data_IF_049398280784
#
_entry.id   IF_049398280784
#
_cell.length_a   1.000
_cell.length_b   1.000
_cell.length_c   1.000
_cell.angle_alpha   90.00
_cell.angle_beta   90.00
_cell.angle_gamma   90.00
#
_symmetry.space_group_name_H-M   'P 1'
#
loop_
_entity.id
_entity.type
_entity.pdbx_description
1 polymer ?
#
# COMPACT_ATOMS: atom_id res chain seq x y z
N UNK A 1 -41.53 13.46 -15.58
CA UNK A 1 -40.79 12.43 -15.94
C UNK A 1 -39.00 12.56 -16.26
N UNK A 2 -38.52 12.30 -14.78
CA UNK A 2 -36.81 12.61 -14.82
C UNK A 2 -36.29 11.56 -14.57
N UNK A 3 -35.45 10.93 -15.68
CA UNK A 3 -35.16 9.86 -15.84
C UNK A 3 -33.56 9.84 -14.69
N UNK A 4 -33.92 8.73 -13.61
CA UNK A 4 -32.90 9.09 -12.82
C UNK A 4 -31.89 7.84 -13.44
N UNK A 5 -30.37 8.63 -14.09
CA UNK A 5 -29.63 7.88 -14.31
C UNK A 5 -28.45 7.56 -13.50
N UNK A 6 -28.60 6.35 -13.10
CA UNK A 6 -27.57 5.83 -11.82
C UNK A 6 -26.29 5.75 -12.75
N UNK A 7 -25.15 6.60 -12.31
CA UNK A 7 -23.93 6.13 -12.83
C UNK A 7 -22.96 5.93 -11.33
N UNK A 8 -22.36 4.26 -11.21
CA UNK A 8 -21.84 4.37 -10.66
C UNK A 8 -20.50 4.87 -11.23
N UNK A 9 -19.63 5.72 -10.00
CA UNK A 9 -18.16 6.40 -10.36
C UNK A 9 -17.25 5.23 -9.41
N UNK A 10 -16.59 4.61 -10.38
CA UNK A 10 -15.48 4.04 -8.95
C UNK A 10 -14.63 4.64 -8.82
N UNK A 11 -14.12 4.35 -7.15
CA UNK A 11 -13.21 4.84 -6.61
C UNK A 11 -12.22 3.80 -7.15
N UNK A 12 -11.04 4.11 -7.08
CA UNK A 12 -9.73 3.04 -7.30
C UNK A 12 -9.01 2.78 -5.49
N UNK A 13 -10.43 1.78 -4.95
CA UNK A 13 -9.74 1.22 -3.96
C UNK A 13 -9.63 -0.13 -4.07
N UNK A 14 -8.29 -0.49 -4.76
CA UNK A 14 -7.45 -1.45 -5.62
C UNK A 14 -7.85 -2.78 -4.74
N UNK A 15 -8.99 -2.96 -4.03
CA UNK A 15 -9.35 -4.58 -3.79
C UNK A 15 -9.44 -5.46 -5.11
N UNK A 16 -8.15 -5.64 -5.10
CA UNK A 16 -7.80 -6.64 -6.53
C UNK A 16 -8.92 -8.01 -6.38
N UNK A 17 -10.10 -8.32 -6.46
CA UNK A 17 -10.55 -9.31 -6.03
C UNK A 17 -11.34 -9.21 -7.25
N UNK A 18 -10.94 -10.73 -8.35
CA UNK A 18 -11.91 -10.97 -9.22
C UNK A 18 -12.95 -11.79 -9.17
N UNK A 19 -13.65 -11.90 -9.76
CA UNK A 19 -14.96 -12.56 -9.61
C UNK A 19 -14.59 -14.37 -9.47
N UNK A 20 -14.94 -15.17 -8.41
CA UNK A 20 -15.01 -16.49 -8.89
C UNK A 20 -16.73 -16.96 -8.18
N UNK A 21 -17.36 -16.76 -9.06
CA UNK A 21 -18.72 -17.14 -8.93
C UNK A 21 -19.21 -17.73 -10.22
N UNK A 22 -18.79 -19.38 -10.06
CA UNK A 22 -19.80 -20.15 -10.56
C UNK A 22 -20.32 -21.79 -9.54
N UNK A 23 -21.86 -21.37 -9.24
CA UNK A 23 -22.20 -22.30 -8.06
C UNK A 23 -22.96 -22.82 -8.79
N UNK A 24 -22.20 -24.53 -8.74
CA UNK A 24 -23.46 -25.62 -9.15
C UNK A 24 -23.04 -26.77 -7.70
N UNK A 25 -24.46 -27.19 -6.94
CA UNK A 25 -24.54 -27.66 -5.90
C UNK A 25 -24.14 -29.27 -5.26
N UNK A 26 -23.94 -29.23 -4.56
CA UNK A 26 -23.49 -30.44 -3.74
C UNK A 26 -23.89 -30.46 -2.37
N UNK A 27 -25.47 -30.87 -2.16
CA UNK A 27 -25.46 -30.77 -0.36
C UNK A 27 -24.48 -32.47 0.18
N UNK A 28 -23.57 -32.21 1.10
CA UNK A 28 -23.43 -32.98 2.17
C UNK A 28 -23.13 -32.13 3.66
N UNK A 29 -24.58 -32.40 4.55
CA UNK A 29 -24.36 -31.98 5.55
C UNK A 29 -23.67 -33.03 6.58
N UNK A 30 -22.63 -32.58 6.95
CA UNK A 30 -21.60 -33.01 8.08
C UNK A 30 -21.68 -32.66 9.08
N UNK A 31 -22.86 -32.68 10.27
CA UNK A 31 -22.61 -31.85 11.04
C UNK A 31 -21.80 -32.23 12.18
N UNK A 32 -21.11 -31.32 12.15
CA UNK A 32 -20.19 -30.76 13.35
C UNK A 32 -20.80 -29.92 14.36
N UNK A 33 -20.81 -30.24 15.71
CA UNK A 33 -21.72 -28.49 16.78
C UNK A 33 -20.77 -28.18 16.86
N UNK A 34 -20.63 -26.72 16.99
CA UNK A 34 -19.97 -25.68 17.13
C UNK A 34 -20.36 -25.86 18.40
N UNK A 35 -19.37 -26.00 19.26
CA UNK A 35 -19.58 -25.67 20.62
C UNK A 35 -20.33 -23.90 21.19
N UNK A 36 -21.57 -23.88 21.86
CA UNK A 36 -21.55 -22.78 21.96
C UNK A 36 -21.22 -21.88 23.14
N UNK A 37 -19.86 -21.22 22.48
CA UNK A 37 -19.26 -20.65 23.92
C UNK A 37 -19.82 -19.44 23.75
N UNK A 38 -20.54 -18.80 25.14
CA UNK A 38 -20.87 -17.70 24.90
C UNK A 38 -20.07 -16.39 24.57
N UNK A 39 -20.37 -15.41 23.63
CA UNK A 39 -19.65 -14.14 23.37
C UNK A 39 -18.93 -13.57 24.55
N UNK A 40 -17.46 -13.45 24.60
CA UNK A 40 -17.12 -12.87 25.85
C UNK A 40 -17.88 -11.23 25.71
N UNK A 41 -18.03 -10.76 26.94
CA UNK A 41 -18.74 -9.67 27.15
C UNK A 41 -17.81 -8.47 26.60
N UNK A 42 -18.65 -7.59 26.20
CA UNK A 42 -17.45 -6.37 24.88
C UNK A 42 -16.59 -5.71 26.24
N UNK A 43 -15.46 -5.77 25.21
CA UNK A 43 -14.49 -5.36 26.51
C UNK A 43 -15.25 -3.80 26.56
N UNK A 44 -14.82 -3.00 27.94
CA UNK A 44 -15.58 -1.90 28.46
C UNK A 44 -14.59 -0.59 27.68
N UNK A 45 -13.08 -1.22 27.42
CA UNK A 45 -11.97 -0.17 26.92
C UNK A 45 -11.91 -0.92 25.09
N UNK A 46 -12.69 -0.51 24.38
CA UNK A 46 -12.93 0.01 22.80
C UNK A 46 -13.03 1.46 23.14
N UNK A 47 -11.58 2.12 22.57
CA UNK A 47 -11.54 3.02 22.14
C UNK A 47 -11.57 2.75 20.60
N UNK A 48 -12.64 3.26 20.06
CA UNK A 48 -13.23 3.09 18.53
C UNK A 48 -12.48 4.01 18.03
N UNK A 49 -11.16 4.07 17.67
CA UNK A 49 -10.44 4.77 16.65
C UNK A 49 -10.65 4.21 15.37
N UNK A 50 -11.63 4.49 14.30
CA UNK A 50 -11.29 4.87 12.97
C UNK A 50 -10.19 5.37 12.11
N UNK A 51 -9.75 4.86 11.65
CA UNK A 51 -8.31 5.08 10.58
C UNK A 51 -8.26 4.08 9.30
N UNK A 52 -7.23 4.74 8.44
CA UNK A 52 -7.39 4.07 7.17
C UNK A 52 -5.46 4.60 6.90
N UNK A 53 -4.97 2.95 6.24
CA UNK A 53 -3.58 2.92 6.39
C UNK A 53 -3.36 2.29 4.54
N UNK A 54 -4.31 2.25 4.30
CA UNK A 54 -3.63 1.85 2.58
C UNK A 54 -4.28 2.91 1.77
N UNK A 55 -3.39 4.26 1.47
CA UNK A 55 -3.66 5.72 1.19
C UNK A 55 -3.03 5.76 -0.21
N UNK A 56 -2.96 5.41 -1.39
CA UNK A 56 -2.07 6.10 -2.34
C UNK A 56 -2.63 7.93 -2.92
N UNK A 57 -1.05 8.18 -3.27
CA UNK A 57 -0.95 9.46 -3.83
C UNK A 57 -1.00 9.59 -5.10
N UNK A 58 -0.16 10.50 -5.62
CA UNK A 58 0.36 10.88 -6.70
C UNK A 58 1.45 10.36 -6.66
N UNK A 59 2.24 9.76 -5.32
CA UNK A 59 3.51 8.96 -6.22
C UNK A 59 3.65 7.33 -5.66
N UNK A 60 2.36 7.21 -5.61
CA UNK A 60 2.32 5.57 -6.16
C UNK A 60 2.54 5.56 -7.60
N UNK A 61 3.29 4.66 -7.79
CA UNK A 61 3.23 3.61 -9.69
C UNK A 61 1.94 3.43 -9.75
N UNK A 62 1.20 2.78 -9.18
CA UNK A 62 -0.36 2.51 -9.69
C UNK A 62 -1.27 3.61 -9.74
N UNK A 63 -1.49 4.02 -9.12
CA UNK A 63 -2.19 5.52 -8.51
C UNK A 63 -2.24 6.63 -9.78
N UNK A 64 -0.92 6.67 -10.27
CA UNK A 64 -0.27 8.21 -10.48
C UNK A 64 -0.97 7.36 -12.44
N UNK A 65 -1.05 6.11 -12.80
CA UNK A 65 -1.24 5.60 -13.96
C UNK A 65 -2.82 6.03 -14.18
N UNK A 66 -3.02 5.83 -12.99
CA UNK A 66 -5.08 5.51 -13.07
C UNK A 66 -5.52 7.13 -12.66
N UNK A 67 -4.43 8.12 -12.78
CA UNK A 67 -4.79 9.66 -12.78
C UNK A 67 -5.01 10.29 -11.55
N UNK A 68 -4.42 9.67 -10.27
CA UNK A 68 -4.31 9.97 -9.27
C UNK A 68 -3.36 11.47 -9.26
N UNK A 69 -3.90 12.62 -9.27
CA UNK A 69 -2.96 13.88 -8.66
C UNK A 69 -3.14 14.39 -7.42
N UNK A 70 -3.64 14.05 -6.57
CA UNK A 70 -3.49 14.15 -5.18
C UNK A 70 -2.41 14.11 -4.67
N UNK A 71 -1.81 15.31 -3.65
CA UNK A 71 -0.57 15.07 -2.57
C UNK A 71 -0.73 14.32 -1.59
N UNK A 72 0.13 14.31 -1.07
CA UNK A 72 -0.04 13.69 0.82
C UNK A 72 -0.77 14.84 1.52
N UNK A 73 -0.49 15.99 1.26
CA UNK A 73 -1.07 17.25 2.31
C UNK A 73 -2.70 16.81 1.97
N UNK A 74 -3.30 16.12 0.51
CA UNK A 74 -4.37 16.68 0.04
C UNK A 74 -5.33 15.45 0.77
N UNK A 75 -4.42 14.32 0.89
CA UNK A 75 -4.67 13.08 1.40
C UNK A 75 -5.16 13.34 3.12
N UNK A 76 -4.16 13.97 3.78
CA UNK A 76 -4.72 14.36 5.51
C UNK A 76 -5.63 15.40 5.67
N UNK A 77 -5.74 16.04 4.68
CA UNK A 77 -7.09 16.90 4.37
C UNK A 77 -8.43 16.26 4.48
N UNK A 78 -7.97 15.03 3.79
CA UNK A 78 -9.12 14.20 3.10
C UNK A 78 -9.73 13.29 4.25
N UNK A 79 -9.02 13.29 5.22
CA UNK A 79 -8.73 12.20 6.34
C UNK A 79 -9.27 12.63 7.26
N UNK A 80 -9.23 14.17 7.53
CA UNK A 80 -9.33 15.21 8.46
C UNK A 80 -11.08 15.66 8.05
N UNK A 81 -11.73 15.00 7.20
CA UNK A 81 -12.87 15.23 6.34
C UNK A 81 -13.25 16.30 5.88
N UNK A 82 -12.05 16.98 5.37
CA UNK A 82 -12.22 18.00 3.90
C UNK A 82 -12.27 17.63 2.77
N UNK A 83 -13.18 18.34 2.22
CA UNK A 83 -13.67 18.10 0.79
C UNK A 83 -12.42 18.52 -0.07
N UNK A 84 -12.53 17.91 -1.00
CA UNK A 84 -10.83 17.73 -1.72
C UNK A 84 -11.23 17.56 -3.79
N UNK A 85 -10.54 18.12 -4.15
CA UNK A 85 -11.16 18.20 -5.45
C UNK A 85 -10.89 16.97 -6.03
N UNK A 86 -11.88 16.35 -7.23
CA UNK A 86 -12.03 15.13 -8.04
C UNK A 86 -11.72 15.77 -9.53
N UNK A 87 -11.08 15.00 -10.43
CA UNK A 87 -10.85 14.93 -12.11
C UNK A 87 -11.97 15.22 -12.52
N UNK A 88 -13.47 14.99 -12.20
CA UNK A 88 -14.24 15.00 -12.91
C UNK A 88 -14.88 16.40 -12.46
N UNK A 89 -14.38 17.36 -11.65
CA UNK A 89 -15.13 18.47 -11.08
C UNK A 89 -15.50 18.22 -10.35
N UNK A 90 -16.55 17.30 -9.48
CA UNK A 90 -16.78 17.05 -8.05
C UNK A 90 -16.08 17.43 -7.18
N UNK A 91 -16.54 17.24 -5.71
CA UNK A 91 -15.76 17.69 -4.55
C UNK A 91 -16.06 16.25 -4.11
N UNK A 92 -14.71 15.25 -3.02
CA UNK A 92 -15.04 14.16 -2.50
C UNK A 92 -14.72 14.55 -1.31
N UNK A 93 -15.72 13.89 -0.37
CA UNK A 93 -15.77 14.21 1.23
C UNK A 93 -16.16 12.80 1.83
N UNK A 94 -15.53 12.60 2.92
CA UNK A 94 -15.82 11.35 3.51
C UNK A 94 -17.45 11.14 4.34
N UNK A 95 -17.96 10.28 4.16
CA UNK A 95 -19.41 10.35 4.51
C UNK A 95 -19.46 10.24 6.37
N UNK A 96 -18.78 9.51 6.82
CA UNK A 96 -18.08 8.80 8.01
C UNK A 96 -17.92 10.39 8.71
N UNK A 97 -17.38 11.40 8.26
CA UNK A 97 -16.63 12.09 8.53
C UNK A 97 -15.35 12.11 8.79
N UNK A 98 -14.60 12.72 9.97
CA UNK A 98 -12.71 12.58 9.89
C UNK A 98 -12.88 10.98 10.49
N UNK A 99 -11.06 10.53 10.27
CA UNK A 99 -10.60 9.76 11.04
C UNK A 99 -10.09 10.17 11.92
N UNK A 100 -9.79 9.04 13.14
CA UNK A 100 -8.48 9.35 13.91
C UNK A 100 -7.17 9.37 13.61
N UNK A 101 -6.75 8.35 12.76
CA UNK A 101 -5.22 8.06 12.12
C UNK A 101 -5.17 7.96 10.53
N UNK A 102 -4.46 8.07 10.24
CA UNK A 102 -4.05 7.77 8.41
C UNK A 102 -3.00 7.27 8.54
N UNK A 103 -2.18 6.70 7.65
CA UNK A 103 -1.20 6.57 6.44
C UNK A 103 -1.39 6.94 5.47
N UNK A 104 -0.51 7.53 4.34
CA UNK A 104 -0.25 7.77 3.26
C UNK A 104 0.99 6.34 3.27
N UNK A 105 0.72 5.47 2.09
CA UNK A 105 1.55 4.40 1.69
C UNK A 105 1.83 3.99 0.31
N UNK A 106 2.30 4.99 -0.71
CA UNK A 106 2.38 4.51 -1.85
C UNK A 106 3.23 3.78 -2.18
N UNK A 107 3.27 2.90 -3.26
CA UNK A 107 4.14 1.96 -3.60
C UNK A 107 5.71 2.60 -3.75
N UNK A 108 6.48 1.61 -2.67
CA UNK A 108 7.95 2.25 -2.88
C UNK A 108 8.60 1.73 -3.54
N UNK A 109 8.40 0.63 -4.47
CA UNK A 109 8.86 0.48 -5.87
C UNK A 109 8.37 1.69 -6.53
N UNK A 110 9.62 1.90 -7.47
CA UNK A 110 9.33 3.51 -8.08
C UNK A 110 8.78 4.59 -7.58
N UNK A 111 8.92 4.83 -6.51
CA UNK A 111 8.10 5.50 -6.05
C UNK A 111 8.54 7.15 -6.39
N UNK A 112 7.67 8.23 -6.97
CA UNK A 112 7.76 9.51 -6.86
C UNK A 112 8.60 9.20 -8.54
N UNK A 113 8.58 8.20 -9.24
CA UNK A 113 9.01 7.91 -10.65
C UNK A 113 8.10 8.61 -12.09
N UNK A 114 6.78 8.17 -11.63
CA UNK A 114 5.80 8.96 -12.64
C UNK A 114 5.45 10.02 -12.74
N UNK A 115 5.15 10.74 -11.87
CA UNK A 115 5.46 12.23 -11.61
C UNK A 115 6.64 12.84 -12.02
N UNK A 116 7.87 12.09 -12.15
CA UNK A 116 9.20 12.44 -12.23
C UNK A 116 9.50 12.58 -14.06
N UNK A 117 8.71 11.44 -14.45
CA UNK A 117 8.45 10.97 -16.01
C UNK A 117 7.53 12.37 -16.87
N UNK A 118 7.03 13.42 -16.07
CA UNK A 118 6.09 14.16 -16.61
C UNK A 118 6.68 15.12 -16.35
N UNK A 119 7.80 15.55 -15.30
CA UNK A 119 8.56 17.12 -15.22
C UNK A 119 9.50 17.09 -16.62
N UNK A 120 9.51 18.46 -17.35
CA UNK A 120 10.76 18.35 -18.58
C UNK A 120 12.68 18.87 -17.48
N UNK A 121 11.94 19.40 -15.86
CA UNK A 121 13.38 18.87 -15.27
C UNK A 121 14.39 17.77 -14.74
N UNK A 122 13.50 16.45 -15.09
CA UNK A 122 13.59 15.12 -14.57
C UNK A 122 14.53 14.20 -15.83
N UNK A 123 15.30 13.79 -15.91
CA UNK A 123 16.00 12.95 -16.70
C UNK A 123 15.22 11.87 -17.11
N UNK A 124 14.20 11.59 -16.17
CA UNK A 124 13.02 10.33 -16.30
C UNK A 124 12.14 10.39 -17.32
N UNK A 125 11.81 12.26 -17.64
CA UNK A 125 11.17 12.77 -19.22
C UNK A 125 11.61 12.49 -20.32
N UNK A 126 13.13 12.18 -20.23
CA UNK A 126 13.97 11.98 -21.54
C UNK A 126 13.70 10.64 -21.97
N UNK A 127 13.11 9.89 -21.08
CA UNK A 127 13.64 8.12 -21.25
C UNK A 127 11.98 8.17 -22.46
N UNK A 128 12.64 7.07 -23.61
CA UNK A 128 11.69 6.72 -24.28
C UNK A 128 10.63 5.81 -23.57
N UNK A 129 10.36 5.36 -22.21
CA UNK A 129 9.27 4.99 -21.37
C UNK A 129 8.59 6.27 -21.04
N UNK A 130 9.16 6.96 -20.24
CA UNK A 130 8.36 8.14 -19.78
C UNK A 130 7.92 8.99 -20.72
N UNK A 131 8.16 9.11 -22.31
CA UNK A 131 7.45 9.37 -23.54
C UNK A 131 6.45 8.39 -23.73
N UNK A 132 6.82 7.10 -23.91
CA UNK A 132 5.47 6.45 -24.30
C UNK A 132 4.22 6.34 -22.91
N UNK A 133 4.49 6.64 -21.85
CA UNK A 133 3.48 6.51 -20.92
C UNK A 133 2.52 7.84 -20.85
N UNK A 134 3.58 8.93 -21.20
CA UNK A 134 2.47 10.47 -21.34
C UNK A 134 2.32 10.29 -22.43
N UNK A 135 2.57 10.10 -23.44
CA UNK A 135 1.72 9.48 -24.69
C UNK A 135 0.68 9.18 -25.09
N UNK A 136 -0.10 8.62 -23.26
CA UNK A 136 -1.14 7.99 -23.47
C UNK A 136 -0.89 5.79 -23.04
N UNK A 137 0.34 5.74 -23.13
CA UNK A 137 0.08 3.78 -23.03
C UNK A 137 -0.43 3.86 -22.11
N UNK A 138 -0.19 4.39 -20.76
CA UNK A 138 -1.19 4.20 -19.59
C UNK A 138 -0.57 2.68 -18.80
N UNK A 139 -1.49 2.11 -17.75
CA UNK A 139 -0.91 0.60 -17.32
C UNK A 139 -0.77 -0.17 -18.04
N UNK A 140 -1.49 -0.32 -19.27
CA UNK A 140 -1.00 -1.60 -19.96
C UNK A 140 0.61 -1.30 -20.23
N UNK A 141 1.39 -0.57 -20.88
CA UNK A 141 2.63 0.15 -20.68
C UNK A 141 3.52 0.20 -19.98
N UNK A 142 2.76 0.66 -18.69
CA UNK A 142 3.72 0.59 -17.52
C UNK A 142 4.18 -1.02 -17.00
N UNK A 143 2.63 -1.65 -17.29
CA UNK A 143 3.32 -3.43 -17.02
C UNK A 143 4.03 -4.12 -17.96
N UNK A 144 4.14 -3.84 -18.90
CA UNK A 144 4.84 -3.93 -20.50
C UNK A 144 6.56 -3.70 -20.02
N UNK A 145 6.52 -2.22 -19.32
CA UNK A 145 7.88 -2.47 -18.93
C UNK A 145 8.60 -2.81 -17.94
N UNK A 146 7.37 -2.98 -16.99
CA UNK A 146 8.23 -3.57 -15.95
C UNK A 146 8.66 -5.35 -16.10
N UNK A 147 7.85 -5.77 -17.20
CA UNK A 147 7.83 -6.80 -17.59
C UNK A 147 9.33 -7.19 -18.35
N UNK A 148 10.03 -6.00 -19.44
CA UNK A 148 10.72 -6.01 -20.19
C UNK A 148 11.79 -5.56 -19.60
N UNK A 149 11.97 -5.30 -18.44
CA UNK A 149 13.15 -4.34 -17.45
C UNK A 149 13.14 -3.05 -17.83
N UNK A 150 12.83 -2.44 -18.35
CA UNK A 150 12.91 -1.09 -19.15
C UNK A 150 12.62 -0.11 -17.80
N UNK A 151 12.03 -0.53 -16.88
CA UNK A 151 11.76 0.29 -15.73
C UNK A 151 13.35 -0.11 -14.39
N UNK A 152 14.04 -1.05 -14.87
CA UNK A 152 15.09 -1.50 -13.92
C UNK A 152 16.57 -0.77 -15.17
N UNK A 153 16.12 -0.40 -16.50
CA UNK A 153 17.44 0.67 -17.31
C UNK A 153 16.90 1.65 -17.09
N UNK A 154 15.91 2.18 -16.35
CA UNK A 154 15.92 3.53 -16.56
C UNK A 154 17.25 4.78 -15.27
N UNK A 155 17.41 5.70 -15.85
CA UNK A 155 18.69 6.54 -15.10
C UNK A 155 18.51 6.05 -12.88
N UNK A 156 19.63 5.33 -12.56
CA UNK A 156 19.03 4.68 -11.46
C UNK A 156 19.67 6.39 -10.71
N UNK A 157 20.08 7.37 -10.67
CA UNK A 157 20.43 8.47 -9.72
C UNK A 157 18.93 9.35 -10.36
N UNK A 158 18.49 9.07 -11.22
CA UNK A 158 17.22 9.98 -11.51
C UNK A 158 15.98 9.28 -10.85
N UNK A 159 15.72 7.82 -11.28
CA UNK A 159 15.25 7.23 -9.95
C UNK A 159 15.32 7.22 -8.50
N UNK A 160 16.53 6.92 -7.90
CA UNK A 160 16.92 7.33 -6.51
C UNK A 160 16.23 8.78 -6.06
N UNK A 161 16.70 9.70 -6.87
CA UNK A 161 16.26 11.09 -6.74
C UNK A 161 14.83 11.75 -6.50
N UNK A 162 13.98 10.86 -7.65
CA UNK A 162 12.26 11.21 -7.42
C UNK A 162 11.88 9.83 -5.90
N UNK A 163 12.76 8.84 -6.07
CA UNK A 163 11.98 8.30 -5.16
C UNK A 163 12.46 9.21 -3.32
N UNK A 164 13.82 9.78 -3.39
CA UNK A 164 13.65 10.60 -2.27
C UNK A 164 12.98 11.68 -2.06
N UNK A 165 12.93 12.30 -2.96
CA UNK A 165 11.85 13.47 -3.29
C UNK A 165 10.57 13.64 -2.36
N UNK A 166 10.42 12.16 -3.46
CA UNK A 166 8.44 12.20 -2.81
C UNK A 166 8.56 11.48 -1.24
N UNK A 167 9.78 10.52 -0.88
CA UNK A 167 9.24 10.34 0.45
C UNK A 167 9.85 10.87 1.01
N UNK A 168 10.41 12.54 1.14
CA UNK A 168 10.66 13.70 1.88
C UNK A 168 9.32 14.25 1.78
N UNK A 169 8.88 14.29 0.60
CA UNK A 169 6.97 14.94 0.68
C UNK A 169 6.08 14.27 1.69
N UNK A 170 6.29 13.00 1.61
CA UNK A 170 5.22 12.25 2.50
C UNK A 170 5.62 12.49 3.74
N UNK A 171 6.64 12.89 4.42
CA UNK A 171 7.08 12.80 5.67
C UNK A 171 7.20 13.95 5.80
N UNK A 172 7.54 14.74 5.28
CA UNK A 172 6.70 16.39 6.05
C UNK A 172 5.27 16.56 5.94
N UNK A 173 4.46 16.18 4.67
CA UNK A 173 3.03 16.02 5.15
C UNK A 173 2.43 15.34 6.43
N UNK A 174 3.14 13.89 6.61
CA UNK A 174 2.73 13.24 7.68
C UNK A 174 3.04 14.35 9.17
N UNK A 175 4.09 14.79 9.23
CA UNK A 175 4.36 15.76 10.26
C UNK A 175 3.68 17.20 10.56
N UNK A 176 3.66 17.61 8.84
CA UNK A 176 2.70 18.71 9.46
C UNK A 176 1.01 18.71 9.54
N UNK A 177 0.43 17.70 9.54
CA UNK A 177 -0.53 17.26 9.78
C UNK A 177 -1.13 16.01 11.01
N UNK A 178 0.21 16.04 11.60
CA UNK A 178 0.32 15.12 13.07
C UNK A 178 -0.46 16.05 13.94
N UNK A 179 -1.14 16.21 14.39
CA UNK A 179 -2.23 16.66 15.76
C UNK A 179 -2.30 15.62 16.99
N UNK A 180 -1.71 14.87 17.76
CA UNK A 180 -2.07 14.01 18.56
C UNK A 180 -3.16 14.31 19.54
N UNK A 181 -3.80 13.62 19.63
CA UNK A 181 -5.07 13.55 20.58
C UNK A 181 -6.06 14.49 19.39
N UNK A 182 -6.13 14.67 18.23
CA UNK A 182 -7.12 15.01 17.12
C UNK A 182 -6.93 14.17 16.18
N UNK A 183 -5.95 14.02 15.61
CA UNK A 183 -5.75 13.13 14.51
C UNK A 183 -4.23 13.01 14.29
N UNK A 184 -3.80 11.58 13.91
CA UNK A 184 -2.41 11.31 14.44
C UNK A 184 -2.25 10.25 12.70
N UNK A 185 -0.97 10.53 12.52
CA UNK A 185 -0.51 10.80 11.24
C UNK A 185 0.41 9.25 11.48
N UNK A 186 0.88 8.26 10.62
CA UNK A 186 2.16 7.69 10.66
C UNK A 186 2.67 7.52 9.22
N UNK A 187 4.04 8.04 9.26
CA UNK A 187 5.25 7.52 8.25
C UNK A 187 4.74 6.34 7.69
N UNK A 188 4.67 5.90 6.54
CA UNK A 188 4.90 4.46 5.82
C UNK A 188 4.83 4.76 4.31
N UNK A 189 4.53 3.21 3.67
CA UNK A 189 4.86 3.13 2.48
C UNK A 189 4.56 1.59 2.06
N UNK A 190 4.42 1.25 1.14
CA UNK A 190 3.84 0.19 0.82
C UNK A 190 4.68 -0.71 0.08
N UNK A 191 5.68 -2.04 0.46
CA UNK A 191 6.27 -3.07 -0.06
C UNK A 191 5.49 -3.66 -0.75
N UNK A 192 5.85 -3.59 -2.18
CA UNK A 192 4.77 -4.12 -3.38
C UNK A 192 5.84 -5.73 -3.97
N UNK A 193 5.53 -6.90 -3.68
CA UNK A 193 5.79 -7.64 -4.10
C UNK A 193 4.70 -8.80 -4.64
N UNK A 194 5.32 -9.95 -5.64
CA UNK A 194 4.22 -10.68 -5.74
C UNK A 194 5.44 -11.75 -5.93
N UNK A 195 4.51 -13.33 -5.27
CA UNK A 195 5.19 -14.76 -5.99
C UNK A 195 5.16 -14.93 -6.95
N UNK A 196 5.54 -16.40 -7.86
CA UNK A 196 6.21 -16.34 -9.36
C UNK A 196 4.66 -16.96 -9.79
N UNK A 197 4.08 -16.80 -9.01
CA UNK A 197 2.74 -17.40 -9.73
C UNK A 197 1.52 -16.06 -9.58
N UNK A 198 2.31 -15.13 -9.54
CA UNK A 198 1.48 -13.99 -9.49
C UNK A 198 0.60 -13.29 -7.87
N UNK A 199 0.89 -14.44 -6.88
CA UNK A 199 -0.01 -14.01 -5.65
C UNK A 199 0.43 -12.62 -5.03
N UNK A 200 -0.40 -12.08 -4.52
CA UNK A 200 -0.04 -10.89 -3.73
C UNK A 200 0.70 -11.28 -2.43
N UNK A 201 1.38 -10.36 -2.45
CA UNK A 201 2.82 -10.23 -1.00
C UNK A 201 2.97 -9.04 -0.75
N UNK A 202 1.92 -8.25 -0.64
CA UNK A 202 2.33 -6.91 -0.43
C UNK A 202 1.94 -6.39 1.00
N UNK A 203 2.74 -5.12 1.64
CA UNK A 203 2.22 -4.72 3.18
C UNK A 203 2.42 -3.57 2.85
N UNK A 204 1.68 -3.10 3.97
CA UNK A 204 2.40 -1.66 4.95
C UNK A 204 3.15 -1.65 5.82
N UNK A 205 4.17 -0.45 5.59
CA UNK A 205 5.15 -0.55 6.30
C UNK A 205 4.94 0.42 7.05
N UNK A 206 4.47 0.71 8.52
CA UNK A 206 4.63 1.70 9.45
C UNK A 206 5.77 2.02 10.24
N UNK A 207 6.10 3.42 10.71
CA UNK A 207 6.88 3.54 11.57
C UNK A 207 6.44 4.30 12.53
N UNK A 208 6.91 4.23 13.94
CA UNK A 208 6.29 4.61 14.85
C UNK A 208 6.38 5.84 15.20
N UNK A 209 7.17 6.74 14.56
CA UNK A 209 7.80 8.50 13.94
C UNK A 209 8.24 8.28 13.21
N UNK A 210 8.92 9.74 13.20
CA UNK A 210 9.74 10.52 12.21
C UNK A 210 10.87 10.17 11.65
N UNK A 211 11.50 10.20 12.68
CA UNK A 211 12.55 9.11 12.47
C UNK A 211 12.52 7.63 11.93
N UNK A 212 13.06 7.91 10.31
CA UNK A 212 12.62 6.70 9.53
C UNK A 212 14.10 7.23 8.54
N UNK A 213 14.18 5.70 7.43
CA UNK A 213 15.82 5.85 6.76
C UNK A 213 15.11 6.54 5.57
N UNK A 214 15.95 6.94 5.12
CA UNK A 214 16.34 8.30 4.29
C UNK A 214 15.84 8.00 2.68
N UNK A 215 15.21 6.67 2.52
CA UNK A 215 14.54 5.98 1.74
C UNK A 215 13.66 4.31 2.22
N UNK A 216 12.38 4.41 1.63
CA UNK A 216 11.84 3.05 1.35
C UNK A 216 12.85 1.94 1.11
N UNK A 217 12.43 0.32 1.72
CA UNK A 217 13.52 -0.48 1.12
C UNK A 217 12.07 -0.92 0.49
N UNK A 218 12.06 -0.88 -1.29
CA UNK A 218 10.82 -1.65 -1.86
C UNK A 218 11.48 -3.39 -2.92
N UNK A 219 10.67 -3.39 -3.19
CA UNK A 219 10.96 -4.72 -4.10
C UNK A 219 11.47 -4.76 -5.19
N UNK A 220 12.33 -3.52 -5.83
CA UNK A 220 13.70 -3.20 -6.20
C UNK A 220 14.58 -3.58 -5.76
N UNK A 221 14.90 -3.66 -4.50
CA UNK A 221 15.96 -3.63 -3.35
C UNK A 221 15.76 -5.41 -3.30
N UNK A 222 14.72 -6.13 -2.51
CA UNK A 222 14.49 -7.54 -2.49
C UNK A 222 13.00 -7.88 -2.79
N UNK A 223 12.55 -8.64 -3.80
CA UNK A 223 11.72 -9.43 -3.38
C UNK A 223 10.63 -10.14 -2.28
N UNK A 224 11.77 -11.09 -1.61
CA UNK A 224 11.67 -11.57 -0.11
C UNK A 224 10.61 -10.59 0.52
N UNK A 225 9.98 -10.69 1.07
CA UNK A 225 9.38 -10.49 2.97
C UNK A 225 9.86 -10.29 4.07
N UNK A 226 10.57 -11.88 3.63
CA UNK A 226 11.89 -12.16 4.69
C UNK A 226 13.15 -11.09 5.11
N UNK A 227 13.61 -10.30 3.76
CA UNK A 227 15.03 -9.18 3.31
C UNK A 227 14.09 -8.22 4.58
N UNK A 228 13.01 -7.67 4.18
CA UNK A 228 12.30 -6.55 4.60
C UNK A 228 12.11 -6.97 6.04
N UNK A 229 11.74 -7.85 6.85
CA UNK A 229 11.74 -8.47 7.55
C UNK A 229 13.45 -7.99 8.59
N UNK A 230 13.86 -8.54 7.98
CA UNK A 230 15.77 -8.58 8.73
C UNK A 230 16.33 -6.90 8.50
N UNK A 231 15.73 -6.21 7.27
CA UNK A 231 15.88 -4.72 7.15
C UNK A 231 15.52 -3.85 8.64
N UNK A 232 13.97 -4.74 8.81
CA UNK A 232 13.37 -3.54 9.88
C UNK A 232 14.13 -4.25 11.02
N UNK A 233 14.17 -5.56 11.59
CA UNK A 233 15.15 -5.92 12.55
C UNK A 233 16.52 -4.88 12.64
N UNK A 234 17.47 -4.53 11.26
CA UNK A 234 18.49 -4.13 11.41
C UNK A 234 18.14 -2.45 11.70
N UNK A 235 17.00 -1.73 11.20
CA UNK A 235 16.77 -0.45 11.32
C UNK A 235 16.31 -0.10 13.64
N UNK A 236 15.65 -1.31 13.74
CA UNK A 236 15.91 -1.10 14.99
C UNK A 236 16.85 -0.87 16.31
N UNK A 237 17.88 -1.92 15.59
CA UNK A 237 19.21 -1.51 16.38
C UNK A 237 19.77 0.06 15.99
N UNK A 238 19.52 0.63 15.03
CA UNK A 238 19.57 2.14 14.66
C UNK A 238 18.38 3.20 15.84
N UNK A 239 17.28 2.77 16.57
CA UNK A 239 16.45 3.10 17.39
C UNK A 239 15.07 3.55 16.31
N UNK A 240 15.04 2.58 15.01
CA UNK A 240 13.97 3.45 13.96
C UNK A 240 13.32 1.85 14.46
N UNK A 241 11.51 2.54 14.93
CA UNK A 241 11.19 1.22 15.18
C UNK A 241 9.77 1.34 14.39
N UNK A 242 9.56 0.11 13.37
CA UNK A 242 8.54 -0.24 12.73
C UNK A 242 7.98 -1.17 12.34
N UNK A 243 7.05 -1.68 11.55
CA UNK A 243 5.95 -3.21 11.60
C UNK A 243 5.43 -2.86 10.07
N UNK A 244 5.61 -4.29 9.54
CA UNK A 244 4.96 -4.75 8.31
C UNK A 244 3.39 -5.25 8.60
N UNK A 245 2.29 -4.55 7.37
CA UNK A 245 0.95 -4.91 8.02
C UNK A 245 0.42 -5.97 6.65
N UNK A 246 0.70 -7.40 6.39
CA UNK A 246 0.01 -7.58 5.23
C UNK A 246 -1.50 -7.30 5.40
N UNK A 247 -1.59 -7.13 3.66
CA UNK A 247 -2.78 -7.32 3.21
C UNK A 247 -3.28 -7.75 1.92
N UNK A 248 -4.65 -7.80 1.40
CA UNK A 248 -5.01 -8.53 0.74
C UNK A 248 -4.26 -10.15 0.37
N UNK A 249 -4.45 -10.77 1.72
CA UNK A 249 -4.22 -11.70 2.10
C UNK A 249 -4.90 -13.47 0.55
N UNK A 250 -6.49 -12.65 0.49
CA UNK A 250 -6.97 -13.72 0.00
C UNK A 250 -6.43 -13.38 -1.78
N UNK A 251 -5.53 -12.94 -2.66
CA UNK A 251 -4.90 -12.34 -3.49
C UNK A 251 -3.95 -13.17 -3.30
N UNK A 252 -3.21 -13.92 -2.48
CA UNK A 252 -2.00 -14.34 -2.40
C UNK A 252 -1.73 -15.93 -2.79
N UNK A 253 -2.76 -16.40 -3.20
CA UNK A 253 -2.38 -18.19 -3.53
C UNK A 253 -1.95 -18.68 -2.51
N UNK A 254 -2.30 -18.68 -1.62
CA UNK A 254 -2.02 -18.89 0.24
C UNK A 254 -0.77 -19.00 -0.02
N UNK A 255 0.05 -18.07 -0.30
CA UNK A 255 1.92 -17.41 -0.21
C UNK A 255 1.86 -17.18 1.04
N UNK A 256 0.96 -16.11 1.58
CA UNK A 256 1.31 -15.10 3.09
C UNK A 256 0.93 -15.89 4.00
N UNK A 257 0.31 -16.87 4.23
CA UNK A 257 0.09 -18.40 5.27
C UNK A 257 1.11 -19.70 4.71
N UNK A 258 1.81 -19.70 3.99
CA UNK A 258 2.77 -20.85 4.07
C UNK A 258 3.32 -21.75 5.15
N UNK A 259 3.57 -22.70 5.25
CA UNK A 259 3.84 -23.27 6.45
C UNK A 259 5.60 -24.15 5.76
N UNK A 260 5.96 -22.92 5.06
CA UNK A 260 7.60 -22.97 4.28
C UNK A 260 7.92 -21.60 4.50
N UNK A 261 9.25 -21.29 4.43
CA UNK A 261 10.29 -20.20 4.15
C UNK A 261 9.59 -19.70 2.92
N UNK A 262 10.32 -18.57 2.47
CA UNK A 262 9.94 -18.43 0.74
C UNK A 262 11.04 -18.94 -0.02
N UNK A 263 11.85 -19.34 0.45
CA UNK A 263 13.31 -20.59 0.06
C UNK A 263 12.49 -22.27 0.29
N UNK A 264 11.59 -22.28 0.75
CA UNK A 264 10.54 -23.63 1.16
C UNK A 264 11.33 -25.10 1.75
N UNK A 265 12.31 -24.08 2.99
CA UNK A 265 12.47 -24.80 3.95
C UNK A 265 11.61 -24.81 5.10
N UNK A 266 11.18 -25.67 5.72
CA UNK A 266 10.41 -25.86 6.99
C UNK A 266 10.55 -24.38 7.64
N UNK A 267 9.73 -24.04 8.80
CA UNK A 267 9.34 -22.62 9.42
C UNK A 267 9.65 -23.58 10.39
N UNK A 268 10.47 -22.59 11.42
CA UNK A 268 11.72 -22.57 12.56
C UNK A 268 11.19 -22.02 13.77
N UNK A 269 11.52 -22.11 14.60
CA UNK A 269 11.41 -20.41 16.08
C UNK A 269 12.12 -19.23 15.79
N UNK A 270 13.33 -19.59 14.69
CA UNK A 270 14.13 -18.36 14.51
C UNK A 270 13.25 -17.24 13.60
N UNK A 271 12.69 -18.24 12.54
CA UNK A 271 11.72 -17.38 11.65
C UNK A 271 10.33 -17.53 12.02
N UNK A 272 9.95 -18.20 12.86
CA UNK A 272 8.42 -17.21 13.71
C UNK A 272 9.10 -16.07 14.91
N UNK A 273 10.04 -15.76 15.58
CA UNK A 273 10.11 -15.12 16.26
C UNK A 273 10.22 -13.88 15.43
N UNK A 274 11.17 -13.31 14.12
CA UNK A 274 11.21 -13.01 12.80
C UNK A 274 9.79 -12.49 12.34
N UNK A 275 9.27 -12.84 12.34
CA UNK A 275 7.55 -12.57 11.92
C UNK A 275 6.85 -12.42 12.90
N UNK A 276 6.81 -13.02 13.81
CA UNK A 276 6.03 -12.06 14.75
C UNK A 276 6.70 -10.76 15.62
N UNK A 277 8.06 -10.74 15.38
CA UNK A 277 8.44 -9.06 15.47
C UNK A 277 8.04 -7.85 14.68
N UNK A 278 7.92 -8.56 13.53
CA UNK A 278 7.78 -7.37 12.36
C UNK A 278 6.47 -7.87 11.57
N UNK A 279 5.76 -8.49 11.87
CA UNK A 279 4.38 -8.71 11.52
C UNK A 279 3.51 -9.30 12.24
N UNK A 280 3.20 -8.58 13.51
CA UNK A 280 2.34 -8.97 14.82
C UNK A 280 0.81 -9.94 14.38
N UNK A 281 0.57 -8.99 13.66
CA UNK A 281 -0.87 -9.36 13.46
C UNK A 281 -1.34 -10.24 12.33
N UNK A 282 -0.54 -11.32 11.77
CA UNK A 282 -0.71 -11.94 10.85
C UNK A 282 -0.76 -13.06 10.81
N UNK A 283 -1.72 -13.83 12.20
CA UNK A 283 -2.14 -14.82 13.06
C UNK A 283 -3.08 -15.65 11.93
#
# INVERSE_FOLDING_TARGET
>A
MRQTVSVLAAIAILSLAMLGCSAEGGDDAGGGAFATGEAPAPNPILFDYLGYIEFYTRFSFDAYLFQTRTSPDDAYRFAKGEAIPHPSGQQLQLQSGAFDFQAVTDHGMYLGAMPAMDDTGSALYETTLGADLRGGGGFARAIQGLRSGEFAALPADAVDLAARTAWQEIIDAAEAHNDPGNFTTFVGYEYTTSSDDRGNLHRNVIFKGSNVPPKPFASTDSRNPEDLWRWLDGLREADIEGLAIPHNSNGSNGHMFKLETVGGEPLDAAYADLRMRNEPWSR
#
